data_IF_822700633383
#
_entry.id   IF_822700633383
#
_cell.length_a   1.000
_cell.length_b   1.000
_cell.length_c   1.000
_cell.angle_alpha   90.00
_cell.angle_beta   90.00
_cell.angle_gamma   90.00
#
_symmetry.space_group_name_H-M   'P 1'
#
loop_
_entity.id
_entity.type
_entity.pdbx_description
1 polymer ?
#
# COMPACT_ATOMS: atom_id res chain seq x y z
N UNK A 1 -17.74 -10.80 59.93
CA UNK A 1 -17.23 -11.65 58.51
C UNK A 1 -17.06 -10.79 57.04
N UNK A 2 -16.25 -10.51 56.97
CA UNK A 2 -16.37 -9.41 55.58
C UNK A 2 -16.96 -9.76 54.29
N UNK A 3 -17.14 -9.66 53.50
CA UNK A 3 -17.54 -10.19 51.97
C UNK A 3 -16.54 -9.71 51.12
N UNK A 4 -15.72 -10.61 50.88
CA UNK A 4 -14.76 -10.35 49.78
C UNK A 4 -14.67 -9.49 48.82
N UNK A 5 -14.22 -8.68 48.22
CA UNK A 5 -14.43 -7.98 46.99
C UNK A 5 -14.39 -8.93 45.78
N UNK A 6 -15.23 -8.85 45.00
CA UNK A 6 -14.71 -9.74 43.51
C UNK A 6 -14.41 -8.97 42.47
N UNK A 7 -13.35 -9.90 42.20
CA UNK A 7 -12.00 -9.08 40.98
C UNK A 7 -12.40 -9.01 39.48
N UNK A 8 -12.80 -7.46 39.40
CA UNK A 8 -12.55 -6.92 37.91
C UNK A 8 -12.37 -8.24 37.06
N UNK A 9 -13.40 -8.16 36.17
CA UNK A 9 -13.39 -9.00 34.78
C UNK A 9 -12.46 -7.77 33.84
N UNK A 10 -11.28 -8.17 33.32
CA UNK A 10 -10.15 -7.30 32.79
C UNK A 10 -10.82 -7.22 31.49
N UNK A 11 -11.10 -6.22 30.37
CA UNK A 11 -11.38 -5.88 28.82
C UNK A 11 -10.86 -7.27 28.51
N UNK A 12 -11.35 -8.06 27.54
CA UNK A 12 -11.20 -8.94 26.20
C UNK A 12 -10.30 -7.93 25.39
N UNK A 13 -9.02 -7.77 25.24
CA UNK A 13 -8.10 -7.24 24.32
C UNK A 13 -8.72 -7.72 23.06
N UNK A 14 -9.14 -6.91 21.69
CA UNK A 14 -9.46 -7.39 20.38
C UNK A 14 -8.73 -8.27 20.09
N UNK A 15 -8.71 -10.15 19.77
CA UNK A 15 -7.60 -10.93 19.24
C UNK A 15 -7.67 -10.76 17.59
N UNK A 16 -6.36 -9.83 17.31
CA UNK A 16 -6.25 -9.44 16.00
C UNK A 16 -5.21 -10.63 15.47
N UNK A 17 -5.59 -11.35 14.07
CA UNK A 17 -4.94 -12.04 14.07
C UNK A 17 -3.70 -12.18 13.42
N UNK A 18 -2.67 -13.37 13.54
CA UNK A 18 -1.19 -12.95 13.53
C UNK A 18 -1.24 -13.20 12.25
N UNK A 19 -0.83 -12.20 11.34
CA UNK A 19 0.24 -11.90 10.09
C UNK A 19 1.14 -12.70 9.97
N UNK A 20 1.39 -13.96 9.07
CA UNK A 20 2.56 -14.97 9.11
C UNK A 20 3.09 -13.76 7.57
N UNK A 21 3.98 -13.50 7.24
CA UNK A 21 4.88 -12.84 6.26
C UNK A 21 5.31 -13.75 5.52
N UNK A 22 5.11 -14.46 4.25
CA UNK A 22 5.91 -15.26 3.44
C UNK A 22 6.43 -14.31 2.20
N UNK A 23 7.70 -14.42 2.54
CA UNK A 23 8.51 -13.72 1.41
C UNK A 23 9.49 -14.29 0.59
N UNK A 24 9.06 -15.70 0.26
CA UNK A 24 9.88 -16.37 -0.57
C UNK A 24 9.64 -15.84 -2.17
N UNK A 25 8.55 -15.39 -2.37
CA UNK A 25 8.58 -15.04 -3.70
C UNK A 25 8.52 -13.77 -4.00
N UNK A 26 8.75 -12.88 -3.04
CA UNK A 26 8.83 -11.26 -3.02
C UNK A 26 9.42 -10.77 -3.90
N UNK A 27 8.64 -10.45 -5.11
CA UNK A 27 9.71 -9.69 -6.31
C UNK A 27 9.79 -8.06 -6.25
N UNK A 28 11.06 -7.50 -5.74
CA UNK A 28 11.45 -5.74 -5.87
C UNK A 28 12.03 -5.30 -7.31
N UNK A 29 11.23 -4.53 -7.61
CA UNK A 29 11.84 -3.78 -8.84
C UNK A 29 11.75 -2.52 -8.96
N UNK A 30 12.73 -1.40 -9.07
CA UNK A 30 12.64 -0.24 -8.81
C UNK A 30 11.57 0.23 -10.28
N UNK A 31 10.53 1.21 -9.95
CA UNK A 31 9.94 1.74 -10.51
C UNK A 31 9.54 3.15 -10.31
N UNK A 32 9.32 4.18 -11.43
CA UNK A 32 9.67 5.69 -11.34
C UNK A 32 8.01 6.08 -12.53
N UNK A 33 7.25 5.14 -13.07
CA UNK A 33 5.77 5.33 -13.48
C UNK A 33 4.54 4.11 -12.90
N UNK A 34 4.15 4.81 -12.85
CA UNK A 34 2.52 4.30 -12.31
C UNK A 34 1.41 4.63 -12.97
N UNK A 35 0.69 3.86 -13.81
CA UNK A 35 -0.25 3.80 -14.34
C UNK A 35 -1.13 2.94 -13.76
N UNK A 36 -3.10 3.70 -13.52
CA UNK A 36 -3.96 2.87 -12.92
C UNK A 36 -5.31 3.09 -14.19
N UNK A 37 -5.82 1.36 -13.58
CA UNK A 37 -7.31 1.73 -14.32
C UNK A 37 -8.28 1.34 -13.56
N UNK A 38 -9.39 1.29 -13.86
CA UNK A 38 -10.53 1.20 -12.75
C UNK A 38 -11.85 0.58 -13.59
N UNK A 39 -12.00 -0.55 -12.98
CA UNK A 39 -13.74 -0.76 -13.97
C UNK A 39 -14.45 -1.22 -12.31
N UNK A 40 -15.80 -1.55 -12.42
CA UNK A 40 -16.66 -1.87 -11.33
C UNK A 40 -15.99 -2.76 -10.60
N UNK A 41 -15.61 -3.55 -10.91
CA UNK A 41 -15.44 -5.48 -10.83
C UNK A 41 -13.69 -5.42 -9.86
N UNK A 42 -12.65 -4.51 -10.69
CA UNK A 42 -11.05 -4.44 -10.75
C UNK A 42 -10.67 -2.78 -10.65
N UNK A 43 -9.80 -3.06 -9.89
CA UNK A 43 -8.78 -1.88 -10.21
C UNK A 43 -7.21 -2.12 -10.45
N UNK A 44 -6.52 -1.67 -11.82
CA UNK A 44 -5.32 -2.63 -12.31
C UNK A 44 -4.35 -1.45 -11.89
N UNK A 45 -3.61 -1.93 -11.28
CA UNK A 45 -2.15 -0.82 -11.43
C UNK A 45 -0.69 -1.66 -12.60
N UNK A 46 -0.56 -0.82 -13.25
CA UNK A 46 1.14 -1.16 -14.02
C UNK A 46 1.96 -0.25 -13.40
N UNK A 47 2.95 -1.01 -12.81
CA UNK A 47 4.36 -0.41 -12.66
C UNK A 47 5.57 -0.30 -14.01
N UNK A 48 6.41 0.43 -13.95
CA UNK A 48 7.08 0.40 -14.65
C UNK A 48 8.33 1.55 -14.91
N UNK A 49 9.12 1.61 -16.11
CA UNK A 49 10.48 2.92 -15.78
C UNK A 49 10.23 3.60 -17.05
N UNK A 50 9.80 4.68 -16.93
CA UNK A 50 10.44 5.66 -18.08
C UNK A 50 12.02 5.79 -17.80
N UNK A 51 12.48 5.30 -19.26
CA UNK A 51 13.89 5.26 -19.51
C UNK A 51 14.15 6.74 -20.12
N UNK A 52 13.17 7.58 -20.94
CA UNK A 52 13.49 8.55 -21.81
C UNK A 52 14.16 10.13 -20.70
N UNK A 53 15.68 9.76 -20.73
CA UNK A 53 16.20 11.31 -20.64
C UNK A 53 16.17 12.11 -21.78
N UNK A 54 16.18 12.03 -22.69
CA UNK A 54 15.90 12.66 -24.04
C UNK A 54 14.58 13.18 -24.33
N UNK A 55 14.55 14.00 -24.06
CA UNK A 55 13.20 15.25 -24.53
C UNK A 55 12.82 15.59 -25.68
N UNK A 56 13.96 15.44 -26.76
CA UNK A 56 14.31 16.01 -28.24
C UNK A 56 13.15 15.07 -29.17
N UNK A 57 12.97 14.02 -28.64
CA UNK A 57 12.27 12.88 -29.77
C UNK A 57 10.56 12.89 -29.23
N UNK A 58 9.55 13.50 -29.76
CA UNK A 58 8.43 13.17 -29.52
C UNK A 58 7.63 12.41 -28.89
N UNK A 59 8.20 11.17 -28.62
CA UNK A 59 7.39 9.70 -27.88
C UNK A 59 8.12 9.55 -26.70
N UNK A 60 7.17 9.59 -25.84
CA UNK A 60 7.89 8.89 -24.61
C UNK A 60 7.72 7.34 -24.57
N UNK A 61 8.88 6.56 -24.19
CA UNK A 61 8.82 5.12 -24.56
C UNK A 61 8.47 5.06 -22.80
N UNK A 62 7.61 3.76 -22.30
CA UNK A 62 7.56 3.31 -21.05
C UNK A 62 7.61 1.92 -21.01
N UNK A 63 8.43 1.47 -20.64
CA UNK A 63 8.63 0.20 -20.03
C UNK A 63 7.94 -0.32 -18.69
N UNK A 64 7.18 -1.49 -18.88
CA UNK A 64 6.11 -2.12 -17.57
C UNK A 64 6.36 -2.91 -17.58
N UNK A 65 6.62 -3.34 -15.79
CA UNK A 65 7.42 -4.39 -15.39
C UNK A 65 6.76 -5.28 -14.97
N UNK A 66 5.81 -4.67 -14.10
CA UNK A 66 4.94 -5.23 -13.08
C UNK A 66 3.22 -4.95 -13.39
N UNK A 67 2.61 -5.77 -13.38
CA UNK A 67 0.64 -5.70 -13.37
C UNK A 67 0.25 -6.41 -11.96
N UNK A 68 -0.58 -5.20 -11.43
CA UNK A 68 -1.14 -5.61 -9.84
C UNK A 68 -2.52 -5.29 -10.24
N UNK A 69 -3.08 -6.54 -10.23
CA UNK A 69 -4.79 -6.55 -10.05
C UNK A 69 -5.41 -6.42 -9.02
N UNK A 70 -6.03 -5.82 -8.73
CA UNK A 70 -6.71 -5.72 -7.21
C UNK A 70 -8.47 -5.87 -6.95
N UNK A 71 -9.01 -6.45 -5.97
CA UNK A 71 -10.29 -6.15 -6.25
C UNK A 71 -10.86 -4.45 -5.91
N UNK A 72 -12.00 -3.83 -5.48
CA UNK A 72 -11.92 -2.68 -5.58
C UNK A 72 -12.24 -2.52 -3.91
N UNK A 73 -12.34 -3.10 -2.98
CA UNK A 73 -12.07 -3.38 -1.39
C UNK A 73 -10.30 -3.47 -1.27
N UNK A 74 -9.70 -4.07 -1.96
CA UNK A 74 -8.26 -4.37 -1.65
C UNK A 74 -7.82 -2.87 -2.09
N UNK A 75 -8.17 -2.14 -3.15
CA UNK A 75 -7.62 -1.09 -4.15
C UNK A 75 -7.70 0.18 -2.66
N UNK A 76 -9.14 0.08 -2.28
CA UNK A 76 -9.67 0.95 -1.04
C UNK A 76 -8.23 0.81 0.29
N UNK A 77 -7.78 -0.29 0.77
CA UNK A 77 -7.27 -0.65 1.63
C UNK A 77 -5.68 -0.03 1.20
N UNK A 78 -5.18 -0.56 0.49
CA UNK A 78 -4.05 0.15 -0.55
C UNK A 78 -4.06 1.32 -0.27
N UNK A 79 -5.07 2.18 -1.21
CA UNK A 79 -4.82 3.82 -0.69
C UNK A 79 -5.04 4.27 0.60
N UNK A 80 -5.41 3.87 1.41
CA UNK A 80 -5.68 4.21 3.11
C UNK A 80 -3.87 4.07 3.93
N UNK A 81 -3.88 2.93 3.22
CA UNK A 81 -1.95 2.66 4.10
C UNK A 81 -1.00 3.36 3.24
N UNK A 82 -1.18 3.65 2.02
CA UNK A 82 -0.74 4.74 0.90
C UNK A 82 -0.28 6.00 1.85
N UNK A 83 -1.65 6.41 2.17
CA UNK A 83 -1.82 7.99 2.01
C UNK A 83 -1.47 8.50 3.79
N UNK A 84 -1.58 7.20 4.57
CA UNK A 84 -1.08 7.13 6.02
C UNK A 84 0.51 7.47 5.57
N UNK A 85 1.07 6.34 4.99
CA UNK A 85 2.74 6.19 4.72
C UNK A 85 3.58 7.77 4.50
N UNK A 86 2.94 8.00 3.26
CA UNK A 86 2.99 9.23 2.72
C UNK A 86 3.07 10.90 3.66
N UNK A 87 1.91 11.03 4.93
CA UNK A 87 1.69 12.01 5.56
C UNK A 87 2.83 11.56 6.62
N UNK A 88 3.11 10.30 7.20
CA UNK A 88 4.58 10.13 8.11
C UNK A 88 5.60 10.52 7.16
N UNK A 89 5.82 10.22 5.83
CA UNK A 89 6.84 10.63 5.47
C UNK A 89 7.12 12.26 5.57
N UNK A 90 5.93 12.65 4.85
CA UNK A 90 5.80 14.40 4.79
C UNK A 90 6.06 15.01 5.96
N UNK A 91 5.65 14.61 7.55
CA UNK A 91 5.59 14.81 8.31
C UNK A 91 7.22 14.76 9.39
N UNK A 92 7.80 13.94 8.67
CA UNK A 92 9.12 13.49 9.25
C UNK A 92 10.35 14.61 7.94
N UNK A 93 9.86 14.67 7.04
CA UNK A 93 10.76 14.99 5.77
C UNK A 93 10.23 16.33 5.31
N UNK A 94 9.15 17.28 5.52
CA UNK A 94 8.63 18.40 4.59
C UNK A 94 7.61 17.43 3.76
N UNK A 95 6.56 18.32 3.17
CA UNK A 95 6.11 18.18 2.24
C UNK A 95 6.61 18.07 0.87
N UNK A 96 5.80 17.00 -0.06
CA UNK A 96 6.19 16.78 -1.62
C UNK A 96 5.57 17.89 -2.01
N UNK A 97 6.10 18.56 -3.28
CA UNK A 97 5.68 19.96 -3.94
C UNK A 97 5.76 19.27 -5.39
#
# INVERSE_FOLDING_TARGET
MAKAPEEGAKPAEPNMPKVKWDTQGLKSTYCNFVNATSTREEVVLNFGVNQNWDRMAGEVEIELDHRIILSPFAAKRLTDLLQKLMAEYENRYGELK
#
